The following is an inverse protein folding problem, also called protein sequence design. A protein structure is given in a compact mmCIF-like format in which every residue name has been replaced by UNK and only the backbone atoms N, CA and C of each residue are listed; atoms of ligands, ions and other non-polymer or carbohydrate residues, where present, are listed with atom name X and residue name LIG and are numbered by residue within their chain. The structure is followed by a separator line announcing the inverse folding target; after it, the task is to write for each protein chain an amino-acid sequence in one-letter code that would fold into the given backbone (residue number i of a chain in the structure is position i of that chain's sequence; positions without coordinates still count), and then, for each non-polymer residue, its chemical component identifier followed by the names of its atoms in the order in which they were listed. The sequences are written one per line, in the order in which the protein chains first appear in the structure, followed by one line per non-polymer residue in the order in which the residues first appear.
data_IF_325309075775
#
_entry.id   IF_325309075775
#
_cell.length_a   1.000
_cell.length_b   1.000
_cell.length_c   1.000
_cell.angle_alpha   90.00
_cell.angle_beta   90.00
_cell.angle_gamma   90.00
#
_symmetry.space_group_name_H-M   'P 1'
#
loop_
_entity.id
_entity.type
_entity.pdbx_description
1 polymer ?
#
# COMPACT_ATOMS: atom_id res chain seq x y z
N UNK A 1 -11.57 -1.10 5.03
CA UNK A 1 -10.50 -0.59 5.82
C UNK A 1 -10.30 0.79 6.65
N UNK A 2 -10.89 1.74 5.91
CA UNK A 2 -10.92 2.84 6.52
C UNK A 2 -11.71 3.11 7.57
N UNK A 3 -12.53 2.25 7.76
CA UNK A 3 -13.48 2.38 9.57
C UNK A 3 -12.81 1.93 10.32
N UNK A 4 -12.35 0.50 9.54
CA UNK A 4 -11.34 -0.49 10.70
C UNK A 4 -10.50 0.56 11.69
N UNK A 5 -9.67 0.93 10.77
CA UNK A 5 -8.54 2.00 11.00
C UNK A 5 -9.23 3.18 11.90
N UNK A 6 -10.13 3.94 11.65
CA UNK A 6 -10.93 4.76 12.36
C UNK A 6 -11.19 4.32 14.03
N UNK A 7 -11.66 2.83 13.96
CA UNK A 7 -12.25 2.57 15.62
C UNK A 7 -10.61 2.20 16.38
N UNK A 8 -9.87 1.89 15.12
CA UNK A 8 -8.11 1.90 16.13
C UNK A 8 -7.62 3.04 16.83
N UNK A 9 -7.58 4.18 15.65
CA UNK A 9 -7.62 5.70 15.89
C UNK A 9 -8.05 5.89 17.80
N UNK A 10 -9.33 5.92 18.22
CA UNK A 10 -10.08 6.28 19.36
C UNK A 10 -9.14 5.67 20.36
N UNK A 11 -8.42 4.97 20.32
CA UNK A 11 -7.75 3.88 21.40
C UNK A 11 -6.83 3.80 21.63
N UNK A 12 -5.57 4.17 20.12
CA UNK A 12 -4.31 4.16 20.05
C UNK A 12 -3.21 5.25 19.90
N UNK A 13 -2.25 5.54 19.86
CA UNK A 13 -1.28 6.27 19.84
C UNK A 13 -0.07 6.09 18.75
N UNK A 14 -0.98 5.82 17.06
CA UNK A 14 -0.48 6.22 15.95
C UNK A 14 -1.28 7.39 15.07
N UNK A 15 -0.49 7.84 13.80
CA UNK A 15 -0.39 8.11 13.15
C UNK A 15 -1.09 7.69 12.18
N UNK A 16 -2.58 7.78 11.57
CA UNK A 16 -3.04 7.64 10.34
C UNK A 16 -3.08 8.39 9.06
N UNK A 17 -2.25 7.97 7.91
CA UNK A 17 -1.99 8.79 6.70
C UNK A 17 -2.38 8.34 5.56
N UNK A 18 -3.14 8.60 4.93
CA UNK A 18 -3.65 8.48 3.55
C UNK A 18 -3.53 9.34 2.43
N UNK A 19 -2.57 10.03 2.70
CA UNK A 19 -1.53 10.88 1.36
C UNK A 19 -2.50 11.91 1.48
N UNK A 20 -3.89 12.15 2.11
CA UNK A 20 -4.02 13.57 1.95
C UNK A 20 -4.22 14.54 2.93
N UNK A 21 -3.98 15.74 2.16
CA UNK A 21 -3.55 16.88 3.68
C UNK A 21 -5.25 17.68 3.34
N UNK A 22 -5.25 19.12 4.21
CA UNK A 22 -6.77 19.67 4.32
C UNK A 22 -8.17 19.13 5.84
N UNK A 23 -8.35 20.02 5.67
CA UNK A 23 -9.59 20.02 6.89
C UNK A 23 -10.95 19.84 6.24
N UNK A 24 -11.20 20.90 5.49
CA UNK A 24 -13.12 20.43 4.84
C UNK A 24 -12.84 20.04 3.52
N UNK A 25 -11.47 20.27 2.62
CA UNK A 25 -11.08 19.87 0.81
C UNK A 25 -9.97 19.25 1.22
N UNK A 26 -9.73 18.02 1.22
CA UNK A 26 -8.85 16.55 1.32
C UNK A 26 -7.81 16.79 0.15
N UNK A 27 -6.93 17.06 -0.42
CA UNK A 27 -5.73 16.64 -1.76
C UNK A 27 -5.17 15.51 -1.42
N UNK A 28 -5.16 14.83 -1.87
CA UNK A 28 -4.51 13.97 -2.47
C UNK A 28 -2.95 14.45 -2.74
N UNK A 29 -1.63 13.99 -2.16
CA UNK A 29 -0.44 14.27 -2.22
C UNK A 29 0.59 13.16 -2.30
N UNK A 30 1.39 12.65 -2.88
CA UNK A 30 1.97 11.61 -2.64
C UNK A 30 3.25 11.65 -1.54
N UNK A 31 3.93 13.18 -1.85
CA UNK A 31 4.67 13.65 -1.10
C UNK A 31 4.27 13.80 0.74
N UNK A 32 3.21 13.70 0.70
CA UNK A 32 2.82 13.39 2.60
C UNK A 32 3.00 12.08 2.76
N UNK A 33 3.01 11.05 2.20
CA UNK A 33 3.42 9.53 2.75
C UNK A 33 4.76 9.59 3.35
N UNK A 34 5.68 10.88 2.72
CA UNK A 34 7.24 11.38 3.34
C UNK A 34 7.08 11.65 4.83
N UNK A 35 6.25 12.13 5.33
CA UNK A 35 6.32 12.95 6.58
C UNK A 35 6.24 12.07 7.64
N UNK A 36 6.35 12.60 9.35
CA UNK A 36 6.94 12.08 9.99
C UNK A 36 6.39 13.39 10.93
N UNK A 37 5.69 12.82 12.38
CA UNK A 37 4.71 13.04 12.92
C UNK A 37 5.68 12.87 14.56
N UNK A 38 6.38 13.50 15.25
CA UNK A 38 6.84 13.28 16.51
C UNK A 38 6.08 14.37 17.53
N UNK A 39 6.46 13.39 18.85
CA UNK A 39 5.95 14.32 20.25
C UNK A 39 6.96 15.67 20.70
N UNK A 40 6.47 16.59 20.76
CA UNK A 40 6.88 17.81 21.09
C UNK A 40 7.52 17.55 22.47
N UNK A 41 8.72 17.38 22.14
CA UNK A 41 9.54 17.33 23.53
C UNK A 41 9.52 18.38 24.49
N UNK A 42 9.60 18.37 25.76
CA UNK A 42 10.12 19.49 27.12
C UNK A 42 11.03 19.88 26.82
N UNK A 43 12.26 19.19 26.48
CA UNK A 43 13.78 19.54 26.06
C UNK A 43 13.85 18.73 24.91
N UNK A 44 14.91 20.31 24.06
CA UNK A 44 14.91 20.22 22.42
C UNK A 44 16.08 18.81 22.32
N UNK A 45 16.39 18.00 23.34
CA UNK A 45 17.41 16.82 23.46
C UNK A 45 16.96 15.98 22.47
N UNK A 46 15.94 15.06 22.59
CA UNK A 46 15.37 13.84 22.34
C UNK A 46 13.50 13.97 21.21
N UNK A 47 13.55 13.87 20.22
CA UNK A 47 12.42 13.83 19.67
C UNK A 47 12.15 12.18 18.99
N UNK A 48 11.26 11.61 19.44
CA UNK A 48 10.48 10.46 19.20
C UNK A 48 9.40 9.96 18.34
N UNK A 49 9.56 10.05 17.11
CA UNK A 49 8.43 9.19 16.11
C UNK A 49 7.37 8.72 16.76
N UNK A 50 5.75 9.38 16.34
CA UNK A 50 4.87 8.62 16.57
C UNK A 50 4.57 7.29 15.59
N UNK A 51 4.33 6.37 15.95
CA UNK A 51 4.41 5.05 14.95
C UNK A 51 3.03 5.58 14.20
N UNK A 52 3.37 5.27 12.80
CA UNK A 52 1.97 6.06 11.56
C UNK A 52 1.72 4.07 10.65
N UNK A 53 0.38 4.25 10.32
CA UNK A 53 0.15 3.49 9.05
C UNK A 53 -0.19 4.21 8.10
N UNK A 54 0.22 4.38 7.31
CA UNK A 54 0.43 4.96 5.62
C UNK A 54 -0.90 3.91 4.83
N UNK A 55 -2.10 4.46 4.30
CA UNK A 55 -3.19 3.41 3.29
C UNK A 55 -2.14 3.77 1.89
N UNK A 56 -2.06 2.96 1.16
CA UNK A 56 -1.67 3.46 -0.09
C UNK A 56 -2.33 2.04 -1.09
N UNK A 57 -3.56 3.40 -1.96
CA UNK A 57 -4.17 2.26 -2.96
C UNK A 57 -4.01 2.71 -4.42
N UNK A 58 -2.89 1.28 -4.91
CA UNK A 58 -2.17 1.81 -5.86
C UNK A 58 -2.88 1.69 -6.89
N UNK A 59 -4.28 1.28 -7.30
CA UNK A 59 -5.78 1.03 -8.20
C UNK A 59 -6.44 2.14 -7.71
N UNK A 60 -6.04 3.28 -6.83
CA UNK A 60 -7.41 4.06 -6.59
C UNK A 60 -8.05 4.28 -5.80
N UNK A 61 -9.46 4.39 -5.66
CA UNK A 61 -10.55 4.38 -4.60
C UNK A 61 -11.52 4.97 -5.17
N UNK A 62 -13.08 4.04 -4.68
CA UNK A 62 -14.14 4.90 -5.21
C UNK A 62 -14.31 5.74 -4.63
N UNK A 63 -13.85 6.18 -3.65
CA UNK A 63 -13.87 8.25 -2.86
C UNK A 63 -13.14 8.57 -3.48
N UNK A 64 -12.33 8.78 -4.54
CA UNK A 64 -11.21 9.25 -4.87
C UNK A 64 -11.98 10.12 -5.89
N UNK A 65 -11.61 11.48 -6.53
CA UNK A 65 -12.31 12.03 -7.17
C UNK A 65 -11.62 13.42 -8.00
N UNK A 66 -11.21 13.22 -9.21
CA UNK A 66 -10.21 13.75 -9.85
C UNK A 66 -11.10 15.95 -10.32
N UNK A 67 -10.93 16.69 -10.06
CA UNK A 67 -10.91 18.23 -10.21
C UNK A 67 -9.73 18.65 -10.35
N UNK A 68 -9.60 19.49 -11.77
CA UNK A 68 -7.95 20.45 -12.19
C UNK A 68 -7.24 20.26 -11.85
N UNK A 69 -7.02 18.56 -12.29
CA UNK A 69 -5.89 17.69 -12.14
C UNK A 69 -5.22 17.22 -11.10
N UNK A 70 -6.34 17.83 -10.07
CA UNK A 70 -5.94 17.37 -8.56
C UNK A 70 -6.68 15.98 -8.07
N UNK A 71 -6.61 15.71 -7.20
CA UNK A 71 -7.34 14.46 -6.61
C UNK A 71 -7.52 14.71 -5.26
N UNK A 72 -9.08 14.70 -4.84
CA UNK A 72 -9.84 15.02 -3.48
C UNK A 72 -10.45 14.01 -3.16
N UNK A 73 -9.75 13.26 -1.56
CA UNK A 73 -10.27 12.20 -0.81
C UNK A 73 -12.04 12.83 -0.68
N UNK A 74 -13.05 12.16 -0.95
CA UNK A 74 -14.22 12.32 -0.65
C UNK A 74 -14.75 11.29 0.70
N UNK A 75 -15.63 11.68 1.66
CA UNK A 75 -16.23 10.88 2.55
C UNK A 75 -17.50 9.70 1.96
N UNK A 76 -17.40 9.81 0.95
CA UNK A 76 -18.57 9.00 -0.11
C UNK A 76 -18.13 8.78 -1.36
N UNK A 77 -18.69 7.77 -1.50
CA UNK A 77 -18.78 7.26 -3.12
C UNK A 77 -18.62 8.08 -4.14
N UNK A 78 -17.85 8.93 -4.75
CA UNK A 78 -17.99 9.26 -5.74
C UNK A 78 -18.64 9.18 -7.21
N UNK A 79 -19.58 10.10 -8.11
CA UNK A 79 -20.07 9.55 -9.09
C UNK A 79 -19.18 8.96 -10.06
N UNK A 80 -17.94 9.21 -10.46
CA UNK A 80 -16.78 9.55 -11.30
C UNK A 80 -15.71 8.66 -10.28
N UNK A 81 -15.57 7.56 -10.11
CA UNK A 81 -14.72 7.42 -9.44
C UNK A 81 -12.72 7.67 -10.00
N UNK A 82 -11.86 7.76 -8.96
CA UNK A 82 -10.70 7.40 -9.47
C UNK A 82 -9.92 6.02 -9.20
N UNK A 83 -10.68 5.27 -10.44
CA UNK A 83 -9.77 3.69 -10.09
C UNK A 83 -9.18 3.25 -11.29
N UNK A 84 -8.43 2.32 -11.57
CA UNK A 84 -7.45 1.31 -12.40
C UNK A 84 -8.74 0.41 -12.63
N UNK A 85 -9.40 0.22 -13.62
CA UNK A 85 -10.29 -0.78 -13.95
C UNK A 85 -9.95 -2.46 -14.31
N UNK A 86 -10.34 -2.97 -13.67
CA UNK A 86 -9.68 -4.48 -14.10
C UNK A 86 -9.85 -5.24 -15.27
N UNK A 87 -9.40 -4.53 -16.36
CA UNK A 87 -9.45 -4.54 -17.65
C UNK A 87 -8.52 -5.86 -18.45
N UNK A 88 -6.87 -6.12 -17.61
CA UNK A 88 -6.16 -6.94 -18.10
C UNK A 88 -4.97 -5.73 -18.94
N UNK A 89 -5.47 -4.30 -19.05
CA UNK A 89 -4.71 -3.45 -19.11
C UNK A 89 -4.17 -2.91 -17.72
N UNK A 90 -4.47 -2.84 -16.72
CA UNK A 90 -3.94 -2.32 -15.32
C UNK A 90 -2.38 -1.45 -15.79
N UNK A 91 -1.67 -2.01 -16.28
CA UNK A 91 0.15 -1.44 -16.50
C UNK A 91 -0.11 -0.62 -17.54
N UNK A 92 -0.86 -0.43 -18.34
CA UNK A 92 -1.36 0.82 -19.05
C UNK A 92 -2.08 1.85 -18.68
N UNK A 93 -3.17 1.41 -17.94
CA UNK A 93 -3.86 2.38 -17.33
C UNK A 93 -3.27 3.66 -16.40
N UNK A 94 -2.35 2.61 -15.62
CA UNK A 94 -1.30 3.30 -14.22
C UNK A 94 -0.43 4.16 -14.99
N UNK A 95 0.22 3.46 -16.29
CA UNK A 95 1.12 4.62 -16.50
C UNK A 95 0.59 5.91 -17.12
N UNK A 96 -0.67 6.06 -17.94
CA UNK A 96 -1.17 6.60 -18.43
C UNK A 96 -1.56 7.81 -17.06
N UNK A 97 -1.86 7.24 -16.24
CA UNK A 97 -1.90 8.49 -14.90
C UNK A 97 -1.04 8.86 -13.81
N UNK A 98 -0.32 9.91 -13.72
CA UNK A 98 0.65 10.38 -12.98
C UNK A 98 0.48 9.53 -11.47
N UNK A 99 -0.87 9.74 -10.99
CA UNK A 99 -1.09 9.59 -9.80
C UNK A 99 -0.84 8.43 -9.25
N UNK A 100 -0.83 6.89 -10.18
CA UNK A 100 -1.16 5.60 -10.01
C UNK A 100 0.23 5.40 -9.91
N UNK A 101 1.14 6.14 -11.13
CA UNK A 101 2.36 5.69 -10.81
C UNK A 101 3.44 6.22 -9.46
N UNK A 102 2.76 7.19 -9.29
CA UNK A 102 2.91 7.74 -7.83
C UNK A 102 2.93 6.82 -6.50
N UNK A 103 1.56 6.18 -6.50
CA UNK A 103 0.90 5.77 -5.32
C UNK A 103 1.98 4.09 -5.64
N UNK A 104 2.53 3.53 -6.68
CA UNK A 104 3.57 2.48 -7.08
C UNK A 104 4.53 2.80 -6.16
N UNK A 105 5.04 4.05 -6.63
CA UNK A 105 6.16 4.48 -6.05
C UNK A 105 6.14 4.33 -4.66
N UNK A 106 5.12 4.99 -3.70
CA UNK A 106 5.21 5.31 -2.45
C UNK A 106 5.23 3.41 -2.17
N UNK A 107 4.57 2.66 -2.72
CA UNK A 107 4.23 0.91 -2.35
C UNK A 107 5.78 0.49 -2.58
N UNK A 108 6.54 1.13 -3.38
CA UNK A 108 7.93 0.41 -3.94
C UNK A 108 9.04 0.59 -2.33
N UNK A 109 8.77 1.90 -2.31
CA UNK A 109 9.77 2.61 -1.55
C UNK A 109 9.20 2.25 0.16
N UNK A 110 8.45 2.00 0.39
CA UNK A 110 7.69 0.71 1.63
C UNK A 110 8.76 -0.41 1.44
N UNK A 111 8.67 -1.33 0.39
CA UNK A 111 8.98 -2.46 0.02
C UNK A 111 10.65 -2.44 0.51
N UNK A 112 11.52 -1.18 -0.09
CA UNK A 112 12.92 -1.51 -0.46
C UNK A 112 13.30 -0.60 1.22
N UNK A 113 12.51 -0.20 2.26
CA UNK A 113 13.03 -0.48 3.77
C UNK A 113 13.44 -1.17 4.52
N UNK A 114 14.97 -0.99 4.97
CA UNK A 114 15.52 -2.05 5.84
C UNK A 114 14.28 -2.66 6.98
N UNK A 115 14.71 -3.20 7.29
CA UNK A 115 14.26 -4.86 8.80
C UNK A 115 12.65 -4.77 8.26
N UNK A 116 12.12 -4.53 7.11
CA UNK A 116 10.63 -4.88 6.73
C UNK A 116 9.61 -6.10 6.63
N UNK A 117 8.73 -6.26 6.58
CA UNK A 117 7.82 -6.80 6.65
C UNK A 117 6.62 -7.16 5.90
N UNK A 118 6.31 -7.99 5.06
CA UNK A 118 5.25 -7.70 4.42
C UNK A 118 4.36 -9.11 4.38
N UNK A 119 3.61 -8.31 5.00
CA UNK A 119 1.97 -9.84 5.26
C UNK A 119 1.32 -9.30 3.66
N UNK A 120 1.14 -10.59 3.03
CA UNK A 120 0.05 -10.54 2.18
C UNK A 120 -1.36 -11.23 1.88
N UNK A 121 -2.38 -10.98 2.13
CA UNK A 121 -3.53 -11.74 2.09
C UNK A 121 -4.17 -11.02 1.00
N UNK A 122 -5.42 -11.93 0.46
CA UNK A 122 -6.30 -11.81 -0.28
C UNK A 122 -6.15 -11.54 -2.00
N UNK A 123 -4.32 -11.69 -2.25
CA UNK A 123 -4.16 -11.07 -3.20
C UNK A 123 -3.13 -12.66 -3.66
N UNK A 124 -3.44 -12.94 -5.27
CA UNK A 124 -2.97 -13.91 -5.96
C UNK A 124 -2.37 -13.85 -6.81
N UNK A 125 -1.48 -12.41 -7.07
CA UNK A 125 -0.47 -12.21 -8.01
C UNK A 125 -0.50 -12.44 -9.83
N UNK A 126 -2.35 -12.28 -9.42
CA UNK A 126 -2.60 -12.26 -10.86
C UNK A 126 -2.02 -11.19 -11.53
N UNK A 127 -2.29 -9.80 -11.00
CA UNK A 127 -1.83 -8.60 -11.26
C UNK A 127 -0.28 -8.21 -11.43
N UNK A 128 0.14 -8.99 -12.71
CA UNK A 128 1.37 -9.14 -12.84
C UNK A 128 2.35 -8.10 -12.73
N UNK A 129 1.90 -6.70 -12.49
CA UNK A 129 2.30 -5.53 -12.39
C UNK A 129 2.84 -5.70 -10.89
N UNK A 130 2.10 -5.29 -9.97
CA UNK A 130 2.07 -5.94 -8.55
C UNK A 130 3.46 -7.19 -8.08
N UNK A 131 3.24 -7.77 -8.93
CA UNK A 131 3.40 -9.33 -8.83
C UNK A 131 4.86 -9.19 -9.10
N UNK A 132 5.11 -8.19 -10.10
CA UNK A 132 6.71 -8.33 -10.69
C UNK A 132 7.64 -6.78 -9.51
N UNK A 133 7.01 -6.01 -9.00
CA UNK A 133 7.40 -5.45 -7.84
C UNK A 133 7.73 -6.19 -6.67
N UNK A 134 6.54 -7.02 -6.44
CA UNK A 134 6.91 -7.74 -5.08
C UNK A 134 7.91 -8.78 -5.62
N UNK A 135 8.51 -9.50 -6.71
CA UNK A 135 9.36 -10.13 -7.11
C UNK A 135 10.22 -9.62 -6.75
N UNK A 136 10.65 -8.03 -7.17
CA UNK A 136 12.34 -7.79 -7.20
C UNK A 136 12.08 -6.78 -6.09
N UNK A 137 11.37 -6.93 -5.12
CA UNK A 137 11.32 -6.58 -3.74
C UNK A 137 12.19 -7.38 -2.82
N UNK A 138 11.56 -8.96 -3.15
CA UNK A 138 12.12 -10.08 -2.66
C UNK A 138 14.01 -10.29 -2.69
N UNK A 139 14.60 -9.40 -3.41
CA UNK A 139 16.31 -8.51 -3.44
C UNK A 139 16.63 -8.33 -2.63
N UNK A 140 15.83 -7.49 -1.43
CA UNK A 140 15.87 -6.67 -0.69
C UNK A 140 16.35 -8.06 0.82
N UNK A 141 17.30 -8.35 1.08
CA UNK A 141 17.88 -9.35 1.97
C UNK A 141 17.42 -9.03 3.23
N UNK A 142 17.06 -8.09 3.70
CA UNK A 142 16.29 -7.51 4.99
C UNK A 142 14.39 -7.45 5.00
N UNK A 143 14.13 -7.57 3.72
CA UNK A 143 12.43 -8.02 3.45
C UNK A 143 12.32 -9.42 3.96
N UNK A 144 11.07 -9.48 4.83
CA UNK A 144 10.90 -10.70 5.21
C UNK A 144 9.66 -10.65 4.75
N UNK A 145 9.21 -11.99 4.01
CA UNK A 145 7.62 -11.86 3.02
C UNK A 145 6.25 -13.03 3.62
N UNK A 146 5.39 -12.89 3.58
CA UNK A 146 4.31 -13.85 4.38
C UNK A 146 2.70 -14.00 3.37
N UNK A 147 2.75 -14.64 2.97
CA UNK A 147 1.71 -15.10 1.90
C UNK A 147 0.61 -15.81 2.66
N UNK A 148 -0.35 -15.44 3.25
CA UNK A 148 -1.55 -16.21 3.92
C UNK A 148 -1.99 -16.91 2.43
N UNK A 149 -2.24 -17.86 2.26
CA UNK A 149 -2.91 -18.51 0.83
C UNK A 149 -4.54 -19.25 1.79
N UNK A 150 -5.71 -18.76 1.17
CA UNK A 150 -6.71 -19.73 1.40
C UNK A 150 -6.78 -21.14 1.36
N UNK A 151 -6.15 -21.80 0.25
CA UNK A 151 -5.67 -23.16 0.45
C UNK A 151 -4.54 -23.55 0.26
N UNK A 152 -4.08 -25.19 0.30
CA UNK A 152 -2.85 -25.77 0.04
C UNK A 152 -2.83 -25.97 -1.35
N UNK A 153 -4.00 -25.92 -2.23
CA UNK A 153 -3.92 -25.76 -3.91
C UNK A 153 -2.80 -24.60 -4.20
N UNK A 154 -3.65 -23.17 -3.42
CA UNK A 154 -3.19 -22.10 -3.58
C UNK A 154 -1.69 -21.89 -4.26
N UNK A 155 -0.72 -22.20 -3.08
CA UNK A 155 0.55 -22.69 -3.29
C UNK A 155 1.16 -22.58 -4.67
N UNK A 156 0.84 -23.45 -5.39
CA UNK A 156 1.27 -23.49 -6.42
C UNK A 156 1.01 -22.49 -7.50
N UNK A 157 -0.27 -22.23 -7.14
CA UNK A 157 -0.87 -21.08 -8.08
C UNK A 157 0.30 -20.08 -7.97
N UNK A 158 0.17 -19.47 -6.58
CA UNK A 158 0.86 -18.16 -6.56
C UNK A 158 2.51 -18.34 -6.97
N UNK A 159 3.12 -19.59 -6.71
CA UNK A 159 4.05 -19.74 -7.09
C UNK A 159 4.19 -19.61 -8.94
N UNK A 160 3.43 -19.87 -9.21
CA UNK A 160 3.27 -19.98 -11.05
C UNK A 160 3.22 -18.59 -11.11
N UNK A 161 1.92 -17.94 -10.67
CA UNK A 161 1.80 -16.27 -11.10
C UNK A 161 2.89 -15.27 -10.43
N UNK A 162 3.73 -15.80 -10.17
CA UNK A 162 5.07 -14.80 -9.33
C UNK A 162 6.20 -15.28 -10.41
N UNK A 163 5.98 -16.48 -11.00
CA UNK A 163 7.25 -16.90 -12.16
C UNK A 163 8.17 -17.69 -11.58
N UNK A 164 8.10 -18.06 -10.28
CA UNK A 164 9.25 -18.56 -9.69
C UNK A 164 9.09 -20.14 -8.96
N UNK A 165 10.11 -20.96 -9.55
CA UNK A 165 10.20 -22.64 -9.72
C UNK A 165 10.49 -22.54 -7.96
N UNK A 166 11.51 -21.59 -7.13
CA UNK A 166 11.48 -22.15 -5.99
C UNK A 166 11.36 -21.18 -5.00
N UNK A 167 10.67 -20.98 -3.45
CA UNK A 167 10.78 -19.91 -2.99
C UNK A 167 12.08 -19.29 -2.57
N UNK A 168 12.23 -18.16 -2.52
CA UNK A 168 13.30 -17.34 -2.34
C UNK A 168 13.42 -17.92 -0.45
N UNK A 169 14.55 -17.59 0.19
CA UNK A 169 14.83 -17.72 1.84
C UNK A 169 13.46 -16.80 2.53
N UNK A 170 13.40 -15.92 1.78
CA UNK A 170 12.57 -14.53 2.30
C UNK A 170 11.50 -14.45 2.06
N UNK A 171 10.42 -15.65 1.32
CA UNK A 171 9.33 -15.47 0.66
C UNK A 171 9.02 -17.20 1.99
N UNK A 172 7.68 -16.98 2.70
CA UNK A 172 6.90 -17.77 3.22
C UNK A 172 5.22 -18.09 2.65
N UNK A 173 4.81 -18.88 2.16
CA UNK A 173 3.37 -19.21 1.65
C UNK A 173 2.69 -19.81 3.01
N UNK A 174 1.91 -19.22 3.92
CA UNK A 174 1.36 -19.89 4.85
C UNK A 174 0.26 -20.58 4.41
N UNK A 175 -0.18 -21.83 4.42
CA UNK A 175 -1.80 -22.77 3.82
C UNK A 175 -2.32 -23.24 5.58
N UNK A 176 -3.35 -23.27 5.37
CA UNK A 176 -4.21 -23.62 6.60
C UNK A 176 -4.03 -24.95 7.47
N UNK A 177 -3.29 -25.62 6.56
CA UNK A 177 -2.67 -27.11 7.05
C UNK A 177 -1.46 -26.96 7.93
#
# INVERSE_FOLDING_TARGET
LEKAVDRLLLNSRFIFNDGAKGYFTRELDSSNYNQVVSYKGLNDNYISEIPSISLIKPHGSVNWQEEQEKIYICNHVTKNPMIVKPTGLEAQDTFLNNYFHEMLRVFQLELDKPQSVLFIIGFSFQDKHIGKMILRALKNPELMMYVFAYSDSDRQIYMDNLGVRSLPANLKILTPS
#
